data_IF_250741827815
#
_entry.id   IF_250741827815
#
_cell.length_a   1.000
_cell.length_b   1.000
_cell.length_c   1.000
_cell.angle_alpha   90.00
_cell.angle_beta   90.00
_cell.angle_gamma   90.00
#
_symmetry.space_group_name_H-M   'P 1'
#
loop_
_entity.id
_entity.type
_entity.pdbx_description
1 polymer ?
#
# COMPACT_ATOMS: atom_id res chain seq x y z
N UNK A 1 1.88 -16.77 -13.34
CA UNK A 1 1.36 -15.21 -13.06
C UNK A 1 1.36 -14.63 -11.48
N UNK A 2 2.34 -15.21 -11.33
CA UNK A 2 2.61 -15.27 -9.62
C UNK A 2 3.15 -14.44 -8.56
N UNK A 3 2.75 -13.17 -8.96
CA UNK A 3 3.72 -11.84 -8.13
C UNK A 3 2.99 -10.68 -8.50
N UNK A 4 1.49 -10.87 -8.25
CA UNK A 4 0.68 -10.24 -8.17
C UNK A 4 -0.35 -10.32 -6.85
N UNK A 5 -0.10 -9.47 -6.32
CA UNK A 5 -0.41 -9.47 -4.73
C UNK A 5 -1.53 -8.48 -4.83
N UNK A 6 -2.89 -8.59 -4.04
CA UNK A 6 -3.67 -7.31 -3.60
C UNK A 6 -2.79 -6.71 -2.54
N UNK A 7 -3.27 -5.34 -2.88
CA UNK A 7 -3.07 -5.12 -1.05
C UNK A 7 -4.64 -3.44 -1.05
N UNK A 8 -4.52 -3.79 0.10
CA UNK A 8 -5.41 -2.58 0.49
C UNK A 8 -5.03 -1.20 0.10
N UNK A 9 -4.32 -1.43 1.11
CA UNK A 9 -3.53 0.17 1.18
C UNK A 9 -3.26 1.00 -0.56
N UNK A 10 -2.85 -0.11 -1.19
CA UNK A 10 -2.86 0.84 -2.74
C UNK A 10 -4.27 0.88 -3.07
N UNK A 11 -5.31 0.13 -2.89
CA UNK A 11 -6.74 0.61 -3.49
C UNK A 11 -7.26 2.10 -2.78
N UNK A 12 -7.03 2.07 -1.90
CA UNK A 12 -7.20 3.31 -0.47
C UNK A 12 -6.61 4.21 -1.27
N UNK A 13 -4.93 4.08 -1.27
CA UNK A 13 -4.44 5.39 -1.63
C UNK A 13 -4.63 5.68 -3.42
N UNK A 14 -5.17 4.82 -4.19
CA UNK A 14 -6.00 5.34 -5.32
C UNK A 14 -7.20 6.12 -5.58
N UNK A 15 -8.31 5.74 -4.60
CA UNK A 15 -9.58 6.64 -4.56
C UNK A 15 -8.41 7.64 -3.75
N UNK A 16 -8.05 7.66 -2.93
CA UNK A 16 -7.56 9.19 -2.33
C UNK A 16 -6.99 10.05 -3.28
N UNK A 17 -6.22 9.50 -3.82
CA UNK A 17 -5.84 10.14 -5.41
C UNK A 17 -6.70 10.42 -6.76
N UNK A 18 -7.64 9.75 -6.43
CA UNK A 18 -8.75 10.39 -7.79
C UNK A 18 -9.87 10.96 -7.00
N UNK A 19 -9.92 10.98 -5.90
CA UNK A 19 -11.14 12.28 -4.93
C UNK A 19 -9.91 13.50 -5.56
N UNK A 20 -9.20 13.43 -5.11
CA UNK A 20 -8.51 15.09 -4.88
C UNK A 20 -8.26 14.79 -6.52
N UNK A 21 -7.97 14.37 -7.37
CA UNK A 21 -7.92 15.01 -8.75
C UNK A 21 -9.33 15.32 -9.36
N UNK A 22 -10.09 14.85 -9.11
CA UNK A 22 -11.85 15.17 -8.59
C UNK A 22 -12.18 16.43 -8.61
N UNK A 23 -11.35 16.92 -7.61
CA UNK A 23 -11.76 18.33 -6.81
C UNK A 23 -11.20 19.45 -7.88
N UNK A 24 -9.85 18.81 -8.06
CA UNK A 24 -8.85 19.59 -8.46
C UNK A 24 -8.95 20.47 -10.02
N UNK A 25 -9.70 19.14 -10.58
CA UNK A 25 -9.96 19.12 -12.06
C UNK A 25 -11.44 19.92 -12.11
N UNK A 26 -12.34 19.45 -11.22
CA UNK A 26 -13.92 20.43 -11.28
C UNK A 26 -13.73 21.92 -10.71
N UNK A 27 -12.48 22.40 -9.97
CA UNK A 27 -12.51 23.30 -9.84
C UNK A 27 -11.68 24.39 -11.07
N UNK A 28 -10.76 23.94 -11.55
CA UNK A 28 -9.99 24.19 -12.58
C UNK A 28 -10.68 24.52 -13.73
N UNK A 29 -11.91 23.82 -14.16
CA UNK A 29 -12.75 23.84 -14.99
C UNK A 29 -14.58 24.31 -14.94
N UNK A 30 -14.65 24.40 -13.63
CA UNK A 30 -15.60 25.27 -13.40
C UNK A 30 -16.33 26.09 -14.42
N UNK A 31 -16.31 26.54 -14.85
CA UNK A 31 -16.74 27.13 -15.95
C UNK A 31 -17.52 26.92 -17.46
N UNK A 32 -16.97 25.14 -17.62
CA UNK A 32 -17.22 24.50 -18.58
C UNK A 32 -18.70 23.76 -18.25
N UNK A 33 -18.45 23.38 -16.87
CA UNK A 33 -19.12 22.71 -16.37
C UNK A 33 -20.83 23.18 -16.11
N UNK A 34 -22.11 23.22 -16.70
CA UNK A 34 -23.14 23.95 -16.99
C UNK A 34 -24.08 23.41 -15.66
N UNK A 35 -23.83 22.01 -15.08
CA UNK A 35 -24.73 21.41 -14.35
C UNK A 35 -24.57 21.84 -13.03
N UNK A 36 -24.63 22.93 -12.24
CA UNK A 36 -24.28 23.17 -10.94
C UNK A 36 -24.74 22.50 -10.17
N UNK A 37 -25.63 21.53 -9.65
CA UNK A 37 -26.13 20.28 -9.21
C UNK A 37 -25.30 19.40 -8.97
N UNK A 38 -25.27 18.72 -10.66
CA UNK A 38 -23.98 17.56 -10.70
C UNK A 38 -22.55 17.95 -9.78
N UNK A 39 -22.41 19.25 -10.65
CA UNK A 39 -20.50 19.70 -9.77
C UNK A 39 -21.00 19.47 -8.20
N UNK A 40 -22.01 20.35 -7.54
CA UNK A 40 -21.91 20.56 -6.03
C UNK A 40 -21.52 18.57 -5.90
N UNK A 41 -23.01 18.02 -6.02
CA UNK A 41 -22.78 16.40 -5.56
C UNK A 41 -21.53 15.70 -6.37
N UNK A 42 -20.49 15.48 -7.51
CA UNK A 42 -19.44 15.71 -7.56
C UNK A 42 -18.70 15.83 -6.31
N UNK A 43 -18.58 17.05 -6.21
CA UNK A 43 -17.44 17.46 -5.24
C UNK A 43 -17.74 17.08 -3.59
N UNK A 44 -19.13 17.03 -3.51
CA UNK A 44 -19.75 16.25 -1.97
C UNK A 44 -19.05 14.96 -2.05
N UNK A 45 -19.09 14.17 -3.17
CA UNK A 45 -19.25 12.92 -3.11
C UNK A 45 -17.62 12.41 -2.63
N UNK A 46 -16.82 13.63 -3.47
CA UNK A 46 -15.25 12.99 -3.71
C UNK A 46 -14.95 13.64 -2.04
N UNK A 47 -15.43 14.71 -1.35
CA UNK A 47 -14.92 14.74 -0.22
C UNK A 47 -15.29 13.76 1.11
N UNK A 48 -16.34 13.09 0.23
CA UNK A 48 -16.49 11.77 1.52
C UNK A 48 -16.20 10.51 1.35
N UNK A 49 -15.44 10.81 -0.10
CA UNK A 49 -14.16 9.40 -0.44
C UNK A 49 -13.29 9.58 0.07
N UNK A 50 -12.89 11.02 -0.33
CA UNK A 50 -11.31 11.35 0.47
C UNK A 50 -11.41 11.19 1.93
N UNK A 51 -12.12 11.83 2.57
CA UNK A 51 -12.07 11.55 3.90
C UNK A 51 -11.89 10.00 4.70
N UNK A 52 -13.09 9.29 3.88
CA UNK A 52 -12.69 8.09 4.33
C UNK A 52 -11.65 6.99 3.86
N UNK A 53 -11.19 7.38 2.63
CA UNK A 53 -10.12 6.52 2.18
C UNK A 53 -8.84 7.22 2.89
N UNK A 54 -9.11 8.81 3.35
CA UNK A 54 -7.52 8.99 4.04
C UNK A 54 -7.85 8.22 5.86
N UNK A 55 -8.73 8.28 5.98
CA UNK A 55 -8.59 7.49 7.41
C UNK A 55 -8.34 6.52 7.29
N UNK A 56 -8.72 5.17 6.37
CA UNK A 56 -8.25 3.79 5.71
C UNK A 56 -6.92 3.65 6.08
N UNK A 57 -6.06 4.74 4.84
CA UNK A 57 -4.90 4.93 5.04
C UNK A 57 -4.06 5.08 6.03
N UNK A 58 -4.43 5.91 6.91
CA UNK A 58 -3.81 6.67 7.92
C UNK A 58 -3.61 5.68 9.05
N UNK A 59 -5.27 4.83 9.11
CA UNK A 59 -5.41 3.89 10.63
C UNK A 59 -4.59 2.85 10.13
N UNK A 60 -4.54 1.85 9.14
CA UNK A 60 -4.34 0.49 8.68
C UNK A 60 -5.55 -0.20 9.28
N UNK A 61 -6.78 -0.25 10.31
CA UNK A 61 -7.19 -0.77 10.88
C UNK A 61 -7.82 -2.14 9.87
N UNK A 62 -7.73 -2.33 8.84
CA UNK A 62 -8.28 -3.20 8.12
C UNK A 62 -7.30 -4.21 7.73
N UNK A 63 -5.72 -3.74 7.71
CA UNK A 63 -4.56 -4.73 7.39
C UNK A 63 -4.42 -5.51 8.39
N UNK A 64 -5.03 -6.88 8.08
CA UNK A 64 -4.16 -8.27 8.98
C UNK A 64 -3.07 -8.75 8.61
N UNK A 65 -2.37 -9.86 9.12
CA UNK A 65 -1.42 -10.71 8.54
C UNK A 65 -1.05 -10.98 7.81
N UNK A 66 -1.81 -11.84 7.35
CA UNK A 66 -1.54 -12.40 5.39
C UNK A 66 -1.91 -10.79 4.54
N UNK A 67 -2.81 -10.06 4.77
CA UNK A 67 -2.71 -8.44 3.95
C UNK A 67 -1.43 -8.08 4.25
N UNK A 68 -0.91 -7.98 5.24
CA UNK A 68 0.60 -7.29 5.48
C UNK A 68 1.16 -7.61 4.57
N UNK A 69 1.53 -8.86 4.88
CA UNK A 69 2.85 -9.84 4.02
C UNK A 69 2.47 -9.66 2.53
N UNK A 70 1.20 -9.70 2.19
CA UNK A 70 0.95 -10.13 1.09
C UNK A 70 1.13 -8.84 0.26
N UNK A 71 0.75 -7.60 0.79
CA UNK A 71 1.14 -6.42 0.49
C UNK A 71 2.73 -6.08 0.23
N UNK A 72 3.69 -6.49 1.13
CA UNK A 72 5.05 -6.63 1.49
C UNK A 72 5.74 -7.27 0.82
N UNK A 73 5.63 -7.69 0.29
CA UNK A 73 5.83 -8.88 -1.02
C UNK A 73 6.76 -8.38 -2.13
N UNK A 74 5.65 -7.42 -2.40
CA UNK A 74 5.91 -6.79 -4.16
C UNK A 74 6.24 -5.09 -3.44
N UNK A 75 6.33 -4.76 -2.13
CA UNK A 75 7.35 -3.59 -1.58
C UNK A 75 8.65 -4.36 -1.64
N UNK A 76 9.09 -5.08 -1.20
CA UNK A 76 10.12 -5.87 -1.24
C UNK A 76 10.69 -6.13 -2.41
N UNK A 77 9.95 -6.57 -3.43
CA UNK A 77 10.36 -6.89 -4.67
C UNK A 77 10.85 -5.79 -5.71
N UNK A 78 10.06 -4.27 -5.27
CA UNK A 78 10.60 -3.37 -6.02
C UNK A 78 12.28 -2.86 -5.57
N UNK A 79 12.33 -3.01 -4.05
CA UNK A 79 13.65 -3.06 -3.56
C UNK A 79 14.65 -3.66 -4.40
N UNK A 80 14.48 -4.86 -4.51
CA UNK A 80 15.46 -6.06 -5.42
C UNK A 80 15.71 -5.57 -7.00
N UNK A 81 14.80 -5.37 -7.18
CA UNK A 81 14.33 -4.77 -8.75
C UNK A 81 15.25 -3.19 -8.90
N UNK A 82 15.17 -2.58 -7.93
CA UNK A 82 15.91 -1.09 -7.91
C UNK A 82 17.40 -1.42 -7.46
N UNK A 83 17.71 -1.90 -6.72
CA UNK A 83 19.44 -2.64 -6.13
C UNK A 83 20.24 -3.34 -7.40
N UNK A 84 19.79 -4.20 -7.98
CA UNK A 84 19.91 -4.94 -8.90
C UNK A 84 20.00 -4.04 -10.76
N UNK A 85 19.22 -3.09 -10.65
CA UNK A 85 19.38 -2.22 -11.83
C UNK A 85 20.02 -1.11 -11.63
N UNK A 86 19.84 -0.07 -9.93
CA UNK A 86 21.30 1.51 -10.29
C UNK A 86 22.47 1.11 -11.05
N UNK A 87 22.97 2.31 -11.51
CA UNK A 87 24.22 2.63 -11.30
C UNK A 87 25.16 3.16 -10.53
N UNK A 88 25.37 1.78 -9.40
CA UNK A 88 26.27 2.30 -8.21
C UNK A 88 27.41 1.86 -8.40
N UNK A 89 28.24 2.98 -8.65
CA UNK A 89 30.07 3.34 -8.98
C UNK A 89 30.67 2.76 -7.43
N UNK A 90 30.20 3.41 -6.25
CA UNK A 90 30.90 3.41 -5.04
C UNK A 90 30.62 1.88 -4.57
N UNK A 91 32.16 1.51 -4.25
CA UNK A 91 31.96 -0.12 -3.80
C UNK A 91 31.19 -0.49 -1.99
N UNK A 92 31.04 0.68 -1.38
CA UNK A 92 30.24 0.44 -0.31
C UNK A 92 28.58 0.56 -0.61
N UNK A 93 28.11 1.11 -1.62
CA UNK A 93 26.97 1.25 -1.86
C UNK A 93 26.47 0.14 -2.53
N UNK A 94 27.49 -0.56 -2.82
CA UNK A 94 27.14 -1.28 -4.06
C UNK A 94 27.43 -2.89 -2.75
N UNK A 95 28.09 -2.67 -2.06
CA UNK A 95 28.19 -4.09 -0.83
C UNK A 95 26.58 -3.62 0.19
N UNK A 96 26.38 -2.44 0.18
CA UNK A 96 24.50 -2.21 1.03
C UNK A 96 23.47 -2.74 0.21
N UNK A 97 23.78 -2.67 -1.30
CA UNK A 97 22.77 -3.23 -2.03
C UNK A 97 22.17 -4.93 -2.12
N UNK A 98 23.74 -5.23 -2.44
CA UNK A 98 23.77 -6.18 -2.34
C UNK A 98 23.20 -6.96 -0.78
N UNK A 99 23.39 -6.82 0.04
CA UNK A 99 22.72 -6.85 1.38
C UNK A 99 21.13 -6.79 1.34
N UNK A 100 20.85 -5.48 1.42
CA UNK A 100 19.67 -5.49 0.57
C UNK A 100 18.77 -6.55 0.11
N UNK A 101 19.67 -6.61 -1.32
CA UNK A 101 18.80 -7.34 -1.92
C UNK A 101 18.93 -9.68 -1.28
N UNK A 102 19.79 -9.52 -0.25
CA UNK A 102 19.92 -10.66 0.47
C UNK A 102 18.63 -10.65 1.15
N UNK A 103 18.42 -9.40 1.80
CA UNK A 103 17.39 -9.91 3.12
C UNK A 103 16.35 -9.70 2.59
N UNK A 104 16.01 -8.95 1.88
CA UNK A 104 14.66 -8.59 1.07
C UNK A 104 14.18 -10.33 0.33
N UNK A 105 15.04 -10.97 -0.74
CA UNK A 105 14.82 -12.28 -0.80
C UNK A 105 14.71 -13.09 0.03
N UNK A 106 15.29 -13.05 1.49
CA UNK A 106 14.89 -14.08 2.37
C UNK A 106 13.33 -13.62 3.42
N UNK A 107 13.32 -12.60 2.81
CA UNK A 107 11.88 -12.06 3.90
C UNK A 107 10.61 -12.42 3.18
N UNK A 108 10.98 -12.39 1.70
CA UNK A 108 10.13 -12.58 0.91
C UNK A 108 9.92 -14.24 1.17
N UNK A 109 10.67 -15.36 0.82
CA UNK A 109 10.30 -16.60 1.42
C UNK A 109 9.57 -16.84 2.67
N UNK A 110 10.29 -16.28 3.70
CA UNK A 110 9.44 -15.70 4.84
C UNK A 110 7.94 -15.83 5.10
N UNK A 111 7.26 -14.84 4.66
CA UNK A 111 6.24 -14.18 4.69
C UNK A 111 5.64 -15.07 3.72
N UNK A 112 6.17 -15.29 2.28
CA UNK A 112 5.59 -16.77 1.84
C UNK A 112 4.60 -17.83 2.61
N UNK A 113 5.83 -18.08 3.37
CA UNK A 113 5.34 -19.48 4.11
C UNK A 113 4.44 -19.57 5.23
N UNK A 114 5.18 -18.29 5.61
CA UNK A 114 3.67 -17.81 6.87
C UNK A 114 2.38 -17.48 6.36
N UNK A 115 2.40 -17.09 4.96
CA UNK A 115 0.68 -16.70 4.42
C UNK A 115 0.31 -18.01 4.20
N UNK A 116 0.82 -19.32 3.41
CA UNK A 116 0.50 -20.44 3.47
C UNK A 116 0.11 -21.18 4.75
N UNK A 117 0.77 -20.94 6.05
CA UNK A 117 0.72 -21.41 7.51
C UNK A 117 -0.67 -20.85 7.66
N UNK A 118 -0.70 -19.87 7.54
CA UNK A 118 -1.59 -18.66 8.46
C UNK A 118 -2.92 -19.00 7.37
N UNK A 119 -3.11 -19.67 5.76
CA UNK A 119 -4.28 -19.68 5.72
C UNK A 119 -5.01 -21.00 5.62
N UNK A 120 -3.95 -22.04 6.07
CA UNK A 120 -4.14 -23.50 6.70
C UNK A 120 -4.77 -23.35 7.83
N UNK A 121 -3.73 -22.73 8.96
CA UNK A 121 -4.10 -22.65 9.87
C UNK A 121 -4.16 -21.12 10.60
N UNK A 122 -5.20 -20.45 10.51
CA UNK A 122 -5.84 -19.33 10.91
C UNK A 122 -5.66 -19.12 12.54
N UNK A 123 -5.40 -17.83 12.87
CA UNK A 123 -5.64 -17.27 13.98
C UNK A 123 -6.89 -17.33 14.29
N UNK A 124 -6.55 -17.13 15.96
CA UNK A 124 -8.34 -16.83 16.17
C UNK A 124 -9.14 -15.06 16.02
N UNK A 125 -10.23 -14.96 15.66
CA UNK A 125 -11.01 -14.08 15.09
C UNK A 125 -10.74 -13.21 16.40
N UNK A 126 -10.27 -13.85 17.54
CA UNK A 126 -10.66 -12.72 18.42
C UNK A 126 -9.35 -12.58 19.52
N UNK A 127 -8.49 -12.97 18.96
CA UNK A 127 -6.86 -12.96 19.61
C UNK A 127 -6.55 -11.64 19.32
N UNK A 128 -5.95 -11.25 20.58
CA UNK A 128 -5.78 -9.79 20.41
C UNK A 128 -4.73 -9.48 19.48
N UNK A 129 -4.16 -8.17 19.53
CA UNK A 129 -2.92 -7.60 18.16
C UNK A 129 -1.72 -7.74 19.48
N UNK A 130 -0.66 -7.96 18.52
CA UNK A 130 0.75 -8.06 19.18
C UNK A 130 1.14 -6.49 19.90
N UNK A 131 2.04 -5.68 20.68
CA UNK A 131 2.44 -4.85 20.75
C UNK A 131 3.46 -4.80 19.97
N UNK A 132 3.71 -3.72 18.86
CA UNK A 132 4.54 -3.05 18.01
C UNK A 132 5.67 -3.08 18.64
N UNK A 133 7.23 -2.37 18.32
CA UNK A 133 8.72 -3.09 18.91
C UNK A 133 8.62 -1.98 19.51
N UNK A 134 8.24 -0.65 19.72
CA UNK A 134 8.34 0.78 20.47
C UNK A 134 7.18 0.55 21.12
N UNK A 135 6.39 -0.15 21.20
CA UNK A 135 5.68 -0.57 22.54
C UNK A 135 5.57 -1.62 23.52
N UNK A 136 6.99 -2.32 23.26
CA UNK A 136 7.75 -3.61 24.16
C UNK A 136 8.49 -2.92 25.30
#
# INVERSE_FOLDING_TARGET
>A
LDHVFYSQTRTWMALLMGATMAVVMLAFMWGMYRNIAANIAILGASVVVFAASLWLVRSQETVWDVDYMRAMIPHHSIAILTSENAHIRDPRVRELADGIIEAQKREIGEMTRLIADLEANPVPADAPDLPAYDQK
#
